data_IF_261338604408
#
_entry.id   IF_261338604408
#
_cell.length_a   1.000
_cell.length_b   1.000
_cell.length_c   1.000
_cell.angle_alpha   90.00
_cell.angle_beta   90.00
_cell.angle_gamma   90.00
#
_symmetry.space_group_name_H-M   'P 1'
#
loop_
_entity.id
_entity.type
_entity.pdbx_description
1 polymer ?
#
# COMPACT_ATOMS: atom_id res chain seq x y z
N UNK A 1 0.66 -3.54 -12.67
CA UNK A 1 0.28 -2.08 -11.91
C UNK A 1 1.52 -1.56 -11.77
N UNK A 2 1.44 -0.18 -11.80
CA UNK A 2 1.99 0.28 -11.26
C UNK A 2 2.03 1.14 -10.23
N UNK A 3 2.57 1.05 -8.73
CA UNK A 3 1.92 1.73 -7.49
C UNK A 3 3.12 2.62 -6.98
N UNK A 4 2.60 3.59 -6.10
CA UNK A 4 3.38 4.62 -5.76
C UNK A 4 3.24 5.08 -4.55
N UNK A 5 3.97 3.85 -3.58
CA UNK A 5 4.25 3.59 -1.81
C UNK A 5 4.48 5.07 -1.60
N UNK A 6 3.68 6.12 -0.47
CA UNK A 6 3.61 7.19 0.17
C UNK A 6 4.14 6.89 1.54
N UNK A 7 4.96 7.80 2.09
CA UNK A 7 5.08 7.41 3.57
C UNK A 7 4.20 8.54 4.32
N UNK A 8 3.70 7.96 5.11
CA UNK A 8 2.76 8.85 5.79
C UNK A 8 2.88 10.02 6.73
N UNK A 9 4.54 9.86 7.17
CA UNK A 9 4.67 11.17 7.44
C UNK A 9 4.79 12.41 6.74
N UNK A 10 5.62 11.67 5.32
CA UNK A 10 5.55 12.51 4.30
C UNK A 10 4.37 13.39 3.79
N UNK A 11 3.31 12.56 3.86
CA UNK A 11 1.85 12.93 3.44
C UNK A 11 1.32 13.55 4.64
N UNK A 12 1.33 13.84 5.73
CA UNK A 12 1.45 14.51 7.41
C UNK A 12 2.11 16.03 6.88
N UNK A 13 3.21 15.97 6.41
CA UNK A 13 4.23 17.24 6.45
C UNK A 13 3.22 18.02 4.82
N UNK A 14 3.42 17.38 4.21
CA UNK A 14 2.54 18.39 2.88
C UNK A 14 1.64 19.02 2.81
N UNK A 15 0.37 17.67 4.08
CA UNK A 15 -0.47 18.77 4.17
C UNK A 15 -0.45 19.97 5.25
N UNK A 16 0.37 19.62 6.83
CA UNK A 16 0.95 20.87 7.17
C UNK A 16 0.91 21.76 6.55
N UNK A 17 1.67 22.30 5.57
CA UNK A 17 2.89 23.05 4.87
C UNK A 17 1.00 23.21 3.80
N UNK A 18 0.51 22.31 3.20
CA UNK A 18 -0.72 23.19 2.60
C UNK A 18 -1.35 23.46 3.40
N UNK A 19 -1.58 23.92 4.89
CA UNK A 19 -2.38 24.67 5.21
C UNK A 19 -2.17 26.00 6.19
N UNK A 20 -0.85 26.52 6.08
CA UNK A 20 0.09 27.21 6.59
C UNK A 20 0.39 27.68 4.94
N UNK A 21 0.40 27.63 3.93
CA UNK A 21 0.85 28.43 3.06
C UNK A 21 -0.47 28.79 2.02
N UNK A 22 -0.96 29.95 1.83
CA UNK A 22 -2.08 31.14 1.68
C UNK A 22 -1.72 30.84 -0.21
N UNK A 23 -0.58 30.40 -0.72
CA UNK A 23 -0.51 29.93 -2.09
C UNK A 23 -1.04 28.41 -2.67
N UNK A 24 -1.33 27.57 -1.82
CA UNK A 24 -1.71 26.08 -1.85
C UNK A 24 -3.39 26.54 -1.73
N UNK A 25 -3.95 27.48 -1.46
CA UNK A 25 -5.53 27.40 -1.53
C UNK A 25 -6.21 27.28 -2.96
N UNK A 26 -7.27 26.61 -2.90
CA UNK A 26 -8.43 26.22 -3.74
C UNK A 26 -7.71 25.46 -5.52
N UNK A 27 -6.14 24.64 -4.73
CA UNK A 27 -5.37 24.05 -5.75
C UNK A 27 -6.16 22.46 -5.44
N UNK A 28 -5.57 21.85 -6.27
CA UNK A 28 -5.51 20.53 -6.17
C UNK A 28 -3.86 20.12 -6.87
N UNK A 29 -3.88 19.20 -5.30
CA UNK A 29 -1.88 18.21 -6.16
C UNK A 29 -2.84 16.67 -5.58
N UNK A 30 -1.99 16.31 -6.48
CA UNK A 30 -1.91 15.00 -6.58
C UNK A 30 -0.48 14.59 -6.08
N UNK A 31 -0.73 13.56 -4.95
CA UNK A 31 0.44 13.81 -4.13
C UNK A 31 0.97 12.12 -4.21
N UNK A 32 2.11 11.90 -4.14
CA UNK A 32 2.66 10.36 -4.53
C UNK A 32 3.97 10.39 -3.80
N UNK A 33 4.73 8.99 -3.59
CA UNK A 33 5.92 8.65 -3.13
C UNK A 33 6.89 8.68 -4.07
N UNK A 34 8.18 9.23 -3.48
CA UNK A 34 9.42 9.08 -4.61
C UNK A 34 9.71 8.12 -5.53
N UNK A 35 8.97 6.71 -6.05
CA UNK A 35 9.14 6.00 -7.17
C UNK A 35 8.02 5.25 -6.63
N UNK A 36 8.03 4.57 -8.59
CA UNK A 36 7.02 3.85 -8.82
C UNK A 36 7.25 2.41 -8.75
N UNK A 37 7.13 1.89 -7.92
CA UNK A 37 7.04 0.25 -7.99
C UNK A 37 5.70 -0.63 -8.44
N UNK A 38 6.10 -1.95 -8.27
CA UNK A 38 5.71 -2.78 -9.24
C UNK A 38 4.92 -3.65 -7.69
N UNK A 39 3.53 -4.17 -7.41
CA UNK A 39 3.14 -4.74 -6.65
C UNK A 39 4.15 -5.88 -6.48
N UNK A 40 4.51 -6.47 -7.49
CA UNK A 40 5.76 -7.78 -7.17
C UNK A 40 6.86 -7.02 -6.68
N UNK A 41 7.26 -5.82 -6.73
CA UNK A 41 8.46 -5.38 -6.28
C UNK A 41 8.04 -5.10 -4.68
N UNK A 42 7.02 -4.52 -4.64
CA UNK A 42 6.60 -4.09 -3.10
C UNK A 42 6.53 -5.69 -2.03
N UNK A 43 5.92 -6.12 -3.10
CA UNK A 43 5.63 -7.54 -1.54
C UNK A 43 7.13 -8.36 -1.98
N UNK A 44 8.05 -8.31 -3.36
CA UNK A 44 9.60 -8.82 -2.43
C UNK A 44 10.18 -7.75 -1.44
N UNK A 45 10.31 -6.65 -1.68
CA UNK A 45 11.07 -5.56 -0.49
C UNK A 45 10.30 -5.75 0.64
N UNK A 46 8.95 -5.79 0.94
CA UNK A 46 8.25 -6.66 2.01
C UNK A 46 8.80 -7.86 2.37
N UNK A 47 8.82 -8.90 1.62
CA UNK A 47 9.14 -10.12 1.69
C UNK A 47 10.66 -10.56 2.68
N UNK A 48 11.40 -9.37 1.93
CA UNK A 48 13.07 -9.32 2.52
C UNK A 48 13.50 -8.68 3.59
N UNK A 49 12.21 -8.15 4.02
CA UNK A 49 12.24 -7.08 5.12
C UNK A 49 11.96 -7.71 6.57
N UNK A 50 10.80 -8.58 6.42
CA UNK A 50 10.27 -9.45 7.34
C UNK A 50 10.89 -10.75 7.43
N UNK A 51 11.96 -11.18 6.13
CA UNK A 51 12.07 -12.45 6.39
C UNK A 51 11.82 -13.92 6.05
N UNK A 52 10.80 -13.75 5.11
CA UNK A 52 9.97 -14.64 4.64
C UNK A 52 10.48 -14.79 3.08
N UNK A 53 10.17 -15.86 2.76
CA UNK A 53 10.43 -16.21 0.99
C UNK A 53 9.45 -16.81 0.69
N UNK A 54 8.52 -15.95 -0.57
CA UNK A 54 7.59 -15.99 -1.12
C UNK A 54 7.71 -16.34 -2.66
N UNK A 55 6.87 -17.22 -3.48
CA UNK A 55 7.31 -17.18 -4.63
C UNK A 55 5.95 -16.76 -5.01
N UNK A 56 6.45 -15.02 -6.06
CA UNK A 56 5.21 -14.63 -6.69
C UNK A 56 4.61 -15.68 -7.72
N UNK A 57 3.42 -16.06 -8.06
CA UNK A 57 2.98 -16.59 -9.26
C UNK A 57 2.27 -15.78 -9.92
N UNK A 58 2.18 -15.46 -11.23
CA UNK A 58 1.75 -14.52 -12.02
C UNK A 58 0.28 -15.07 -12.19
N UNK A 59 -0.87 -14.52 -11.70
CA UNK A 59 -2.02 -15.00 -11.84
C UNK A 59 -3.08 -14.45 -13.29
N UNK A 60 -3.55 -14.91 -13.89
CA UNK A 60 -4.55 -14.01 -15.07
C UNK A 60 -5.92 -13.65 -13.99
N UNK A 61 -6.33 -12.52 -14.08
CA UNK A 61 -7.31 -11.31 -13.50
C UNK A 61 -8.86 -12.39 -13.92
N UNK A 62 -8.67 -13.11 -14.48
CA UNK A 62 -10.20 -14.19 -14.32
C UNK A 62 -9.96 -15.05 -13.36
N UNK A 63 -8.93 -15.83 -13.40
CA UNK A 63 -8.90 -16.81 -11.78
C UNK A 63 -8.93 -16.20 -10.79
N UNK A 64 -7.96 -14.81 -10.82
CA UNK A 64 -8.14 -14.19 -9.30
C UNK A 64 -9.50 -13.96 -8.72
N UNK A 65 -10.05 -13.22 -9.61
CA UNK A 65 -11.52 -13.02 -9.06
C UNK A 65 -12.53 -14.16 -8.51
N UNK A 66 -12.34 -15.45 -9.52
CA UNK A 66 -13.05 -16.71 -9.37
C UNK A 66 -12.86 -17.05 -7.72
N UNK A 67 -10.75 -17.12 -7.26
CA UNK A 67 -10.54 -17.49 -6.40
C UNK A 67 -10.69 -16.36 -5.29
N UNK A 68 -10.94 -14.83 -5.23
CA UNK A 68 -11.44 -14.27 -4.53
C UNK A 68 -13.20 -14.79 -3.96
N UNK A 69 -13.82 -14.51 -5.04
CA UNK A 69 -15.65 -15.37 -4.43
C UNK A 69 -15.14 -16.61 -3.82
N UNK A 70 -14.03 -17.37 -4.19
CA UNK A 70 -14.59 -18.65 -3.41
C UNK A 70 -14.19 -18.79 -2.26
N UNK A 71 -12.87 -17.42 -1.68
CA UNK A 71 -12.06 -17.59 -0.64
C UNK A 71 -13.42 -16.66 0.47
N UNK A 72 -13.93 -15.82 -0.13
CA UNK A 72 -14.77 -14.57 0.89
C UNK A 72 -15.82 -15.91 0.89
N UNK A 73 -16.31 -16.59 0.13
CA UNK A 73 -17.06 -17.62 1.06
C UNK A 73 -17.11 -18.49 1.62
N UNK A 74 -15.47 -19.16 1.43
CA UNK A 74 -15.04 -20.24 2.34
C UNK A 74 -14.50 -19.56 3.53
N UNK A 75 -13.82 -18.38 3.83
CA UNK A 75 -13.31 -17.95 4.67
C UNK A 75 -13.62 -15.96 5.11
N UNK A 76 -14.59 -15.96 5.54
CA UNK A 76 -15.65 -14.54 6.14
C UNK A 76 -14.57 -13.93 6.61
N UNK A 77 -13.66 -14.06 7.12
CA UNK A 77 -12.31 -13.44 7.88
C UNK A 77 -11.67 -13.20 7.16
N UNK A 78 -10.85 -13.33 6.01
CA UNK A 78 -9.71 -12.98 5.29
C UNK A 78 -9.62 -11.05 4.75
N UNK A 79 -8.95 -10.83 5.14
CA UNK A 79 -8.80 -8.95 4.66
C UNK A 79 -8.48 -8.85 3.37
N UNK A 80 -8.54 -9.66 2.25
CA UNK A 80 -8.50 -9.63 0.91
C UNK A 80 -10.04 -10.18 0.46
N UNK A 81 -10.39 -8.46 -0.55
CA UNK A 81 -11.98 -8.76 -0.83
C UNK A 81 -11.71 -8.28 -2.19
N UNK A 82 -12.44 -8.73 -2.97
CA UNK A 82 -12.36 -8.51 -4.67
C UNK A 82 -12.36 -7.22 -4.73
N UNK A 83 -12.87 -6.48 -4.40
CA UNK A 83 -12.95 -5.15 -4.23
C UNK A 83 -11.25 -4.29 -3.97
N UNK A 84 -10.67 -4.81 -3.11
CA UNK A 84 -9.04 -4.44 -3.04
C UNK A 84 -8.34 -4.80 -4.38
N UNK A 85 -8.59 -5.91 -5.05
CA UNK A 85 -8.18 -6.73 -6.19
C UNK A 85 -8.17 -5.52 -7.47
N UNK A 86 -9.54 -5.43 -7.35
CA UNK A 86 -9.66 -4.28 -8.68
C UNK A 86 -9.24 -2.58 -8.12
N UNK A 87 -9.39 -1.98 -7.13
CA UNK A 87 -8.50 -0.75 -6.29
C UNK A 87 -7.17 -1.25 -7.10
N UNK A 88 -6.45 -2.47 -6.67
CA UNK A 88 -4.70 -2.63 -6.65
C UNK A 88 -4.65 -2.78 -8.43
N UNK A 89 -5.57 -3.45 -9.02
CA UNK A 89 -5.79 -3.06 -10.69
C UNK A 89 -5.93 -1.57 -11.32
N UNK A 90 -6.39 -0.57 -10.55
CA UNK A 90 -6.17 0.63 -11.18
C UNK A 90 -4.75 1.39 -10.83
N UNK A 91 -4.48 1.95 -11.76
CA UNK A 91 -3.52 2.66 -11.63
C UNK A 91 -3.59 4.04 -10.96
N UNK A 92 -3.08 4.01 -9.89
CA UNK A 92 -2.96 5.55 -8.76
C UNK A 92 -1.82 5.91 -8.86
N UNK A 93 -1.41 6.48 -9.59
CA UNK A 93 0.21 7.49 -9.95
C UNK A 93 0.19 8.68 -10.14
N UNK A 94 0.92 9.64 -9.06
CA UNK A 94 0.94 11.02 -9.43
C UNK A 94 2.27 10.98 -10.29
N UNK A 95 2.09 12.52 -10.81
CA UNK A 95 3.27 12.75 -10.89
C UNK A 95 4.55 12.56 -10.27
N UNK A 96 5.59 12.79 -10.30
CA UNK A 96 6.61 12.34 -9.17
C UNK A 96 7.31 13.84 -8.35
N UNK A 97 6.91 14.97 -9.37
CA UNK A 97 7.72 16.30 -9.33
C UNK A 97 7.12 17.68 -8.28
N UNK A 98 5.35 16.80 -8.03
CA UNK A 98 4.41 17.45 -7.60
C UNK A 98 5.17 18.19 -5.55
N UNK A 99 5.61 16.94 -4.90
CA UNK A 99 6.37 17.29 -3.73
C UNK A 99 7.63 17.94 -3.66
N UNK A 100 8.70 17.54 -4.40
CA UNK A 100 10.02 18.36 -4.85
C UNK A 100 9.66 19.75 -5.05
N UNK A 101 8.54 19.66 -6.21
CA UNK A 101 8.62 21.19 -7.02
C UNK A 101 7.29 22.14 -5.63
N UNK A 102 6.11 21.90 -5.42
CA UNK A 102 5.57 22.79 -4.65
C UNK A 102 5.89 22.38 -2.87
N UNK A 103 5.98 21.19 -2.17
CA UNK A 103 6.27 21.33 -0.89
C UNK A 103 7.78 21.10 -0.68
N UNK A 104 8.75 21.22 -1.85
CA UNK A 104 10.20 21.29 -1.51
C UNK A 104 10.43 20.41 -0.73
N UNK A 105 9.94 18.96 -0.35
CA UNK A 105 10.01 18.24 0.55
C UNK A 105 10.71 16.78 -0.37
N UNK A 106 12.04 15.89 -0.41
CA UNK A 106 11.92 15.00 -0.59
C UNK A 106 11.75 13.57 -0.03
N UNK A 107 10.82 12.76 -0.56
CA UNK A 107 9.93 12.18 -0.24
C UNK A 107 10.95 10.63 0.26
N UNK A 108 10.24 10.35 1.41
CA UNK A 108 11.39 8.87 1.58
C UNK A 108 10.88 8.08 0.92
N UNK A 109 12.03 6.92 0.81
CA UNK A 109 12.02 5.60 -0.15
C UNK A 109 11.44 4.74 0.47
N UNK A 110 10.27 3.86 0.05
CA UNK A 110 9.71 2.76 -0.07
C UNK A 110 10.88 2.25 1.00
N UNK A 111 11.57 1.27 0.15
CA UNK A 111 12.89 0.43 0.87
C UNK A 111 13.62 0.59 2.47
N UNK A 112 13.65 2.27 2.67
CA UNK A 112 14.23 2.22 3.60
C UNK A 112 13.33 2.64 5.15
N UNK A 113 12.04 2.51 4.81
CA UNK A 113 10.65 2.61 5.62
C UNK A 113 9.96 1.53 6.43
N UNK A 114 10.80 0.32 5.70
CA UNK A 114 10.01 -1.00 6.49
C UNK A 114 10.66 -1.56 8.23
N UNK A 115 11.13 -0.77 8.56
CA UNK A 115 11.81 -1.13 9.86
C UNK A 115 10.36 -1.14 10.75
N UNK A 116 9.39 -0.93 10.45
CA UNK A 116 8.10 -1.14 11.88
C UNK A 116 7.33 -2.66 11.54
N UNK A 117 7.86 -3.51 10.02
CA UNK A 117 7.37 -4.67 9.83
C UNK A 117 8.28 -5.67 10.54
N UNK A 118 9.59 -5.12 11.33
CA UNK A 118 10.56 -6.45 12.03
C UNK A 118 10.05 -6.21 13.33
N UNK A 119 9.95 -7.35 13.80
CA UNK A 119 9.56 -7.82 14.89
C UNK A 119 7.87 -8.10 15.49
N UNK A 120 7.11 -8.55 14.35
CA UNK A 120 5.68 -8.81 14.29
C UNK A 120 5.61 -10.19 14.05
N UNK A 121 4.97 -10.83 14.69
CA UNK A 121 4.43 -13.02 14.48
C UNK A 121 3.32 -12.80 13.49
N UNK A 122 3.82 -12.30 11.98
CA UNK A 122 3.10 -12.40 11.10
C UNK A 122 1.98 -13.76 10.78
N UNK A 123 2.78 -14.43 11.39
CA UNK A 123 1.99 -16.10 11.26
C UNK A 123 0.93 -16.67 12.18
N UNK A 124 1.31 -15.65 13.72
CA UNK A 124 0.26 -15.80 14.54
C UNK A 124 -0.90 -14.88 14.24
N UNK A 125 -0.25 -13.28 13.91
CA UNK A 125 -1.52 -12.48 13.47
C UNK A 125 -2.64 -13.17 12.84
N UNK A 126 -1.89 -13.49 11.41
CA UNK A 126 -2.67 -13.83 10.37
C UNK A 126 -3.91 -14.90 11.09
N UNK A 127 -3.65 -15.74 11.83
CA UNK A 127 -4.27 -16.80 12.90
C UNK A 127 -5.46 -16.19 13.56
N UNK A 128 -4.92 -15.15 14.22
CA UNK A 128 -5.50 -14.36 15.37
C UNK A 128 -6.65 -13.25 14.63
N UNK A 129 -6.54 -12.79 13.83
CA UNK A 129 -7.25 -12.51 12.32
C UNK A 129 -8.24 -13.44 11.89
N UNK A 130 -8.03 -14.30 11.23
CA UNK A 130 -9.03 -15.61 10.94
C UNK A 130 -10.22 -16.29 12.05
N UNK A 131 -9.35 -15.98 13.44
CA UNK A 131 -9.80 -17.11 14.66
C UNK A 131 -10.40 -15.67 15.72
N UNK A 132 -9.84 -14.69 15.45
CA UNK A 132 -10.71 -13.63 16.20
C UNK A 132 -12.43 -12.90 15.44
N UNK A 133 -13.24 -13.79 15.83
CA UNK A 133 -14.39 -13.68 15.93
C UNK A 133 -14.50 -11.89 16.49
N UNK A 134 -15.12 -11.18 15.93
CA UNK A 134 -16.08 -9.98 16.26
C UNK A 134 -17.08 -10.56 17.15
N UNK A 135 -17.33 -10.59 18.32
CA UNK A 135 -18.60 -10.42 18.78
C UNK A 135 -19.45 -9.35 18.01
N UNK A 136 -20.74 -9.72 18.10
CA UNK A 136 -21.54 -8.46 17.64
C UNK A 136 -22.18 -7.34 18.19
#
# INVERSE_FOLDING_TARGET
>A
MLLQPLWVEDLVTSLTWALDDDDTCNQTYEIGGPEYLTFAQIVKTVSAAIGIHRTLVPVRPPYLRALTVFLEHTLPGLPISVYWLDYLASNHTAPLDTLPHTFNLMPARFSQRLAYLRGQNWRLSLVRTVMGKRPA
#
